data_IF_868380375490
#
_entry.id   IF_868380375490
#
_cell.length_a   1.000
_cell.length_b   1.000
_cell.length_c   1.000
_cell.angle_alpha   90.00
_cell.angle_beta   90.00
_cell.angle_gamma   90.00
#
_symmetry.space_group_name_H-M   'P 1'
#
loop_
_entity.id
_entity.type
_entity.pdbx_description
1 polymer ?
#
# COMPACT_ATOMS: atom_id res chain seq x y z
N UNK A 1 0.77 -9.06 -27.20
CA UNK A 1 0.16 -7.81 -26.16
C UNK A 1 -1.05 -7.99 -25.74
N UNK A 2 -0.68 -7.78 -24.10
CA UNK A 2 -2.21 -7.84 -23.50
C UNK A 2 -2.64 -6.07 -23.42
N UNK A 3 -3.85 -6.17 -23.95
CA UNK A 3 -4.35 -5.15 -23.34
C UNK A 3 -5.34 -4.71 -22.31
N UNK A 4 -5.07 -4.00 -21.28
CA UNK A 4 -5.51 -3.58 -20.07
C UNK A 4 -7.17 -2.71 -20.48
N UNK A 5 -7.96 -3.44 -20.52
CA UNK A 5 -9.37 -2.40 -20.67
C UNK A 5 -10.25 -2.82 -20.09
N UNK A 6 -9.60 -2.27 -18.39
CA UNK A 6 -10.20 -2.43 -17.09
C UNK A 6 -11.05 -3.54 -16.61
N UNK A 7 -11.31 -4.24 -17.64
CA UNK A 7 -11.95 -5.97 -17.38
C UNK A 7 -11.38 -7.23 -17.45
N UNK A 8 -9.90 -7.08 -17.50
CA UNK A 8 -9.30 -7.89 -17.62
C UNK A 8 -8.97 -9.07 -16.34
N UNK A 9 -9.02 -9.79 -16.04
CA UNK A 9 -8.54 -10.41 -14.91
C UNK A 9 -7.39 -10.37 -14.44
N UNK A 10 -7.18 -9.73 -13.32
CA UNK A 10 -5.62 -9.42 -12.71
C UNK A 10 -5.33 -10.61 -11.68
N UNK A 11 -4.01 -10.92 -11.81
CA UNK A 11 -3.52 -12.12 -11.01
C UNK A 11 -3.06 -11.05 -9.85
N UNK A 12 -3.36 -11.94 -9.23
CA UNK A 12 -3.16 -12.01 -7.38
C UNK A 12 -2.04 -11.39 -7.04
N UNK A 13 -1.78 -10.31 -6.31
CA UNK A 13 -0.17 -10.07 -5.90
C UNK A 13 0.12 -11.22 -5.00
N UNK A 14 0.85 -12.07 -5.24
CA UNK A 14 0.95 -13.15 -3.88
C UNK A 14 2.32 -12.42 -3.34
N UNK A 15 3.25 -12.02 -3.91
CA UNK A 15 4.20 -11.54 -2.84
C UNK A 15 4.05 -9.26 -2.74
N UNK A 16 3.05 -9.09 -2.12
CA UNK A 16 2.36 -7.81 -2.28
C UNK A 16 3.20 -7.38 -0.69
N UNK A 17 3.27 -7.66 0.30
CA UNK A 17 4.24 -7.74 1.38
C UNK A 17 5.87 -7.93 1.21
N UNK A 18 6.54 -8.60 0.34
CA UNK A 18 7.47 -8.19 -0.11
C UNK A 18 7.79 -6.69 -0.91
N UNK A 19 7.21 -7.26 -1.88
CA UNK A 19 7.28 -5.67 -2.76
C UNK A 19 6.71 -4.16 -2.22
N UNK A 20 5.94 -4.38 -1.74
CA UNK A 20 5.67 -3.17 -0.58
C UNK A 20 6.74 -2.44 0.47
N UNK A 21 7.31 -3.60 0.65
CA UNK A 21 8.41 -3.23 1.22
C UNK A 21 9.61 -2.72 1.27
N UNK A 22 10.20 -3.40 -0.47
CA UNK A 22 11.12 -2.78 -1.42
C UNK A 22 10.88 -1.24 -1.97
N UNK A 23 9.58 -1.65 -2.17
CA UNK A 23 9.00 -0.18 -2.32
C UNK A 23 8.96 1.13 -1.50
N UNK A 24 8.64 0.42 -0.45
CA UNK A 24 8.39 1.45 1.01
C UNK A 24 10.17 2.33 1.40
N UNK A 25 10.92 1.54 0.71
CA UNK A 25 12.48 2.02 0.99
C UNK A 25 12.90 2.95 0.39
N UNK A 26 12.36 3.37 -0.74
CA UNK A 26 12.74 4.51 -1.83
C UNK A 26 11.11 5.91 -1.60
N UNK A 27 10.25 5.30 -1.69
CA UNK A 27 9.23 5.73 -1.47
C UNK A 27 9.10 7.23 0.25
N UNK A 28 9.51 5.90 0.91
CA UNK A 28 9.53 7.27 2.45
C UNK A 28 10.64 7.89 2.28
N UNK A 29 11.04 8.72 3.05
CA UNK A 29 11.76 9.94 3.24
C UNK A 29 12.80 9.46 3.88
N UNK A 30 12.44 8.98 5.31
CA UNK A 30 12.41 8.53 6.46
C UNK A 30 12.16 7.34 6.45
N UNK A 31 12.89 5.89 6.13
CA UNK A 31 12.08 4.60 6.56
C UNK A 31 12.07 4.33 8.27
N UNK A 32 13.00 4.84 8.78
CA UNK A 32 13.00 4.55 10.22
C UNK A 32 12.22 5.17 11.16
N UNK A 33 12.15 4.17 11.78
CA UNK A 33 11.21 4.52 13.07
C UNK A 33 9.26 4.97 12.75
N UNK A 34 9.04 4.28 11.77
CA UNK A 34 7.48 4.05 11.49
C UNK A 34 6.42 3.25 12.48
N UNK A 35 5.81 4.30 13.08
CA UNK A 35 4.53 3.91 14.12
C UNK A 35 3.24 3.32 13.40
N UNK A 36 2.74 2.19 14.49
CA UNK A 36 1.36 2.25 14.05
C UNK A 36 1.44 1.26 13.12
N UNK A 37 1.92 0.73 12.06
CA UNK A 37 1.89 0.00 10.87
C UNK A 37 0.80 -0.87 10.64
N UNK A 38 0.07 -0.62 9.59
CA UNK A 38 -0.93 -1.93 9.81
C UNK A 38 -1.19 -1.98 8.36
N UNK A 39 -1.27 -3.16 7.93
CA UNK A 39 -1.69 -3.52 6.02
C UNK A 39 -3.26 -4.58 6.23
N UNK A 40 -4.10 -4.62 5.41
CA UNK A 40 -4.97 -5.17 5.03
C UNK A 40 -4.83 -6.10 3.86
N UNK A 41 -5.14 -7.23 3.78
CA UNK A 41 -4.77 -8.33 2.60
C UNK A 41 -5.56 -7.40 0.94
N UNK A 42 -5.22 -7.98 -0.25
CA UNK A 42 -5.36 -7.20 -0.85
C UNK A 42 -6.76 -7.79 -1.70
N UNK A 43 -7.52 -6.70 -2.19
CA UNK A 43 -9.18 -7.38 -2.19
C UNK A 43 -8.78 -5.96 -3.67
N UNK A 44 -9.83 -7.25 -4.84
CA UNK A 44 -10.15 -6.10 -5.53
C UNK A 44 -11.38 -5.27 -5.54
N UNK A 45 -10.87 -4.26 -6.19
CA UNK A 45 -11.69 -2.81 -5.82
C UNK A 45 -11.69 -2.27 -7.74
N UNK A 46 -12.70 -1.60 -8.26
CA UNK A 46 -12.87 -0.98 -9.21
C UNK A 46 -12.67 0.45 -9.34
N UNK A 47 -11.69 0.99 -9.53
CA UNK A 47 -10.82 1.93 -9.23
C UNK A 47 -10.41 3.01 -10.93
N UNK A 48 -11.55 4.12 -11.40
CA UNK A 48 -11.39 4.77 -12.21
C UNK A 48 -12.12 3.87 -13.36
N UNK A 49 -13.01 3.13 -12.79
CA UNK A 49 -13.59 2.33 -13.88
C UNK A 49 -12.83 0.96 -14.62
N UNK A 50 -11.62 0.79 -13.51
CA UNK A 50 -10.87 -0.50 -13.61
C UNK A 50 -10.86 -0.99 -12.63
N UNK A 51 -10.64 -2.73 -12.97
CA UNK A 51 -10.55 -3.71 -12.06
C UNK A 51 -9.07 -3.63 -11.58
N UNK A 52 -8.92 -3.37 -9.94
CA UNK A 52 -7.20 -3.14 -9.76
C UNK A 52 -7.50 -4.35 -7.93
N UNK A 53 -6.26 -5.01 -7.93
CA UNK A 53 -6.31 -5.63 -6.47
C UNK A 53 -5.35 -4.54 -5.84
N UNK A 54 -6.23 -3.90 -4.61
CA UNK A 54 -5.28 -3.15 -3.50
C UNK A 54 -5.07 -3.56 -2.51
N UNK A 55 -4.11 -2.97 -1.93
CA UNK A 55 -4.09 -3.06 -0.35
C UNK A 55 -3.96 -2.15 0.40
N UNK A 56 -4.70 -1.72 1.59
CA UNK A 56 -4.69 -0.41 2.25
C UNK A 56 -3.66 -0.88 3.39
N UNK A 57 -2.80 0.55 3.79
CA UNK A 57 -1.94 0.16 4.16
C UNK A 57 -1.88 1.71 4.68
N UNK A 58 -1.67 1.40 6.45
CA UNK A 58 -1.93 2.83 7.26
C UNK A 58 -0.44 2.52 8.20
N UNK A 59 -0.08 3.52 8.68
CA UNK A 59 1.13 3.96 9.46
C UNK A 59 1.18 5.92 9.73
N UNK A 60 2.28 5.83 10.47
CA UNK A 60 2.71 7.35 10.63
C UNK A 60 3.82 7.21 10.59
N UNK A 61 4.27 7.94 9.90
CA UNK A 61 5.80 8.25 9.37
C UNK A 61 6.33 9.15 10.30
N UNK A 62 8.10 8.76 10.81
CA UNK A 62 8.65 9.82 11.41
C UNK A 62 9.32 10.97 10.62
N UNK A 63 9.48 12.37 11.03
CA UNK A 63 9.51 13.26 10.45
C UNK A 63 10.86 13.24 10.86
N UNK A 64 11.38 14.34 10.08
CA UNK A 64 13.28 14.64 10.30
C UNK A 64 13.50 15.39 11.90
N UNK A 65 12.42 16.16 12.62
CA UNK A 65 12.31 16.37 13.88
C UNK A 65 12.39 15.24 15.00
N UNK A 66 11.84 14.16 14.45
CA UNK A 66 11.74 13.06 15.49
C UNK A 66 9.77 13.15 15.45
N UNK A 67 9.58 13.82 15.25
CA UNK A 67 7.86 13.66 15.35
C UNK A 67 7.43 12.87 14.43
N UNK A 68 6.03 12.62 14.75
CA UNK A 68 5.23 11.79 13.85
C UNK A 68 4.09 12.54 13.29
N UNK A 69 4.03 12.12 12.04
CA UNK A 69 2.62 12.49 11.46
C UNK A 69 1.52 11.64 11.21
N UNK A 70 0.45 12.16 11.57
CA UNK A 70 -1.30 11.32 11.29
C UNK A 70 -1.03 10.36 10.23
N UNK A 71 -1.54 9.63 11.50
CA UNK A 71 -2.29 8.24 10.75
C UNK A 71 -2.96 8.52 9.53
N UNK A 72 -2.40 7.99 8.38
CA UNK A 72 -3.48 7.97 7.03
C UNK A 72 -3.32 6.96 6.55
N UNK A 73 -4.40 6.43 6.18
CA UNK A 73 -5.23 5.61 5.15
C UNK A 73 -4.28 6.23 3.39
N UNK A 74 -3.74 4.88 3.05
CA UNK A 74 -2.78 4.60 1.56
C UNK A 74 -3.57 3.44 0.93
N UNK A 75 -3.65 3.63 -0.37
CA UNK A 75 -3.87 2.67 -1.06
C UNK A 75 -3.06 1.94 -1.87
N UNK A 76 -2.70 0.86 -2.28
CA UNK A 76 -1.16 0.34 -2.88
C UNK A 76 -2.11 -0.33 -3.84
N UNK A 77 -1.72 -0.09 -5.25
CA UNK A 77 -2.60 -0.73 -6.16
C UNK A 77 -1.49 -1.22 -7.35
N UNK A 78 -1.89 -2.68 -7.58
CA UNK A 78 -1.41 -3.68 -8.21
C UNK A 78 -2.11 -3.73 -10.00
N UNK A 79 -1.14 -4.00 -10.68
CA UNK A 79 -1.34 -4.51 -11.64
C UNK A 79 -1.08 -5.77 -12.42
N UNK A 80 -1.42 -6.89 -12.41
CA UNK A 80 -1.15 -7.87 -13.19
C UNK A 80 -0.05 -8.19 -12.19
N UNK A 81 -0.53 -8.49 -10.48
CA UNK A 81 0.03 -9.16 -9.45
C UNK A 81 1.24 -8.41 -9.19
N UNK A 82 1.96 -7.05 -9.90
CA UNK A 82 2.76 -6.29 -9.56
C UNK A 82 2.70 -4.99 -9.14
N UNK A 83 2.88 -4.23 -7.93
CA UNK A 83 2.56 -2.97 -7.22
C UNK A 83 3.01 -1.85 -8.56
N UNK A 84 1.97 -1.23 -8.59
CA UNK A 84 2.09 0.18 -9.74
C UNK A 84 2.28 0.94 -8.93
N UNK A 85 1.36 1.28 -8.07
CA UNK A 85 1.51 2.89 -7.39
C UNK A 85 0.80 2.70 -6.07
N UNK A 86 1.21 4.07 -5.27
CA UNK A 86 0.57 4.35 -3.92
C UNK A 86 -0.36 5.39 -3.84
N UNK A 87 -1.51 5.24 -3.48
CA UNK A 87 -2.95 6.52 -3.34
C UNK A 87 -2.68 7.45 -1.99
N UNK A 88 -2.49 8.29 -2.61
CA UNK A 88 -2.74 8.94 -0.56
C UNK A 88 -3.84 9.65 -1.08
N UNK A 89 -4.36 10.11 0.60
CA UNK A 89 -5.77 9.77 1.09
C UNK A 89 -6.62 9.42 0.39
N UNK A 90 -6.74 7.46 0.66
CA UNK A 90 -7.39 6.61 0.36
C UNK A 90 -8.30 6.31 1.13
N UNK A 91 -8.76 7.20 1.56
CA UNK A 91 -9.81 6.74 2.70
C UNK A 91 -11.16 6.21 1.74
N UNK A 92 -11.55 6.46 0.72
CA UNK A 92 -12.68 6.44 0.12
C UNK A 92 -12.27 4.63 -0.55
N UNK A 93 -11.23 4.40 -0.79
CA UNK A 93 -10.71 3.04 -1.58
C UNK A 93 -10.72 2.05 -0.56
N UNK A 94 -10.10 2.77 0.95
CA UNK A 94 -9.98 1.52 1.81
C UNK A 94 -11.48 1.42 2.96
N UNK A 95 -12.56 2.06 2.15
CA UNK A 95 -13.69 2.12 3.12
C UNK A 95 -13.78 0.68 3.44
N UNK A 96 -13.82 0.70 4.56
CA UNK A 96 -14.50 -1.33 4.93
C UNK A 96 -12.83 -2.30 4.89
N UNK A 97 -11.42 -1.41 4.89
CA UNK A 97 -10.53 -2.58 5.06
C UNK A 97 -10.58 -3.07 6.60
N UNK A 98 -9.72 -4.68 6.37
CA UNK A 98 -9.47 -4.70 7.73
C UNK A 98 -8.00 -4.78 7.95
N UNK A 99 -7.57 -4.18 8.63
CA UNK A 99 -6.02 -4.06 9.05
C UNK A 99 -5.38 -5.00 10.16
N UNK A 100 -4.37 -5.68 10.01
CA UNK A 100 -3.85 -6.50 10.62
C UNK A 100 -2.48 -5.80 11.17
N UNK A 101 -1.63 -5.59 12.46
CA UNK A 101 -0.56 -5.41 12.57
C UNK A 101 0.43 -5.57 11.01
N UNK A 102 1.53 -4.60 10.80
CA UNK A 102 2.14 -4.97 9.78
C UNK A 102 3.87 -4.73 9.99
N UNK A 103 4.43 -5.12 11.15
CA UNK A 103 5.64 -5.09 12.03
C UNK A 103 6.78 -4.56 11.33
N UNK A 104 7.02 -5.86 10.02
CA UNK A 104 7.77 -5.60 9.12
C UNK A 104 7.93 -4.11 8.71
N UNK A 105 7.02 -3.35 8.09
CA UNK A 105 7.63 -2.13 8.14
C UNK A 105 8.16 -1.13 9.20
N UNK A 106 7.80 -1.59 10.39
CA UNK A 106 7.79 -0.77 11.62
C UNK A 106 9.85 -0.88 11.81
N UNK A 107 10.29 -1.92 11.12
CA UNK A 107 11.13 -2.66 11.28
C UNK A 107 11.91 -2.25 10.06
N UNK A 108 11.62 -1.29 9.04
CA UNK A 108 12.53 -1.19 7.72
C UNK A 108 13.60 -0.41 8.36
N UNK A 109 15.04 -0.85 7.29
CA UNK A 109 16.18 -0.09 7.61
C UNK A 109 16.62 0.45 6.15
N UNK A 110 17.30 1.46 6.06
CA UNK A 110 17.55 1.81 5.06
C UNK A 110 19.01 1.13 4.27
#
# INVERSE_FOLDING_TARGET
MTIDNGNAIQAYPNNYRTELLAFMKTYLNNPLGVHEASLAEPVQRTIGGRVRYVTCLRFSPRESDGSYRELRERAVLYVNGRLDRVVENATDICAGAVYAGFPDLEKLTR
#
